data_IF_607870617802
#
_entry.id   IF_607870617802
#
_cell.length_a   1.000
_cell.length_b   1.000
_cell.length_c   1.000
_cell.angle_alpha   90.00
_cell.angle_beta   90.00
_cell.angle_gamma   90.00
#
_symmetry.space_group_name_H-M   'P 1'
#
loop_
_entity.id
_entity.type
_entity.pdbx_description
1 polymer ?
#
# COMPACT_ATOMS: atom_id res chain seq x y z
N UNK A 1 25.47 11.54 -2.84
CA UNK A 1 24.42 12.14 -1.41
C UNK A 1 23.40 13.52 -1.61
N UNK A 2 23.39 14.38 -1.88
CA UNK A 2 22.93 15.48 -2.13
C UNK A 2 21.17 15.13 -3.27
N UNK A 3 21.63 14.20 -3.77
CA UNK A 3 20.17 14.06 -4.41
C UNK A 3 19.32 12.84 -3.48
N UNK A 4 19.63 11.90 -2.82
CA UNK A 4 18.59 11.14 -1.96
C UNK A 4 18.32 12.03 -0.64
N UNK A 5 19.19 12.77 -0.29
CA UNK A 5 18.62 14.16 0.60
C UNK A 5 17.80 14.62 0.33
N UNK A 6 17.69 15.23 -0.97
CA UNK A 6 16.70 16.07 -1.36
C UNK A 6 15.42 15.13 -1.76
N UNK A 7 15.11 14.07 -2.37
CA UNK A 7 14.20 13.10 -1.76
C UNK A 7 13.52 13.19 -1.12
N UNK A 8 14.32 12.66 0.07
CA UNK A 8 14.00 12.53 1.25
C UNK A 8 13.18 14.17 1.93
N UNK A 9 14.02 15.04 1.99
CA UNK A 9 13.27 16.34 2.38
C UNK A 9 11.80 17.16 1.44
N UNK A 10 11.85 16.21 0.40
CA UNK A 10 10.63 16.69 -0.26
C UNK A 10 9.54 15.59 0.11
N UNK A 11 9.72 14.40 0.18
CA UNK A 11 9.00 13.20 0.78
C UNK A 11 8.36 13.63 2.01
N UNK A 12 9.29 13.86 2.88
CA UNK A 12 8.56 14.07 4.31
C UNK A 12 8.07 15.65 4.05
N UNK A 13 8.16 16.51 3.24
CA UNK A 13 7.73 18.07 3.36
C UNK A 13 5.84 17.44 2.58
N UNK A 14 5.80 16.63 1.66
CA UNK A 14 4.56 16.33 0.86
C UNK A 14 3.96 15.37 2.26
N UNK A 15 4.37 14.86 2.48
CA UNK A 15 3.75 13.66 4.17
C UNK A 15 3.35 14.75 4.76
N UNK A 16 3.90 16.05 5.08
CA UNK A 16 3.00 16.59 6.01
C UNK A 16 2.49 17.44 5.55
N UNK A 17 2.25 17.68 4.49
CA UNK A 17 0.93 18.71 3.77
C UNK A 17 -0.36 17.93 3.48
N UNK A 18 0.24 16.34 3.06
CA UNK A 18 -0.98 16.05 2.95
C UNK A 18 -1.81 15.08 4.15
N UNK A 19 -0.55 14.93 5.54
CA UNK A 19 -1.52 14.33 6.64
C UNK A 19 -2.21 15.44 7.42
N UNK A 20 -1.52 16.71 7.35
CA UNK A 20 -2.09 17.60 7.82
C UNK A 20 -3.88 18.05 7.35
N UNK A 21 -4.05 17.75 6.07
CA UNK A 21 -4.95 17.79 5.15
C UNK A 21 -6.23 16.94 5.70
N UNK A 22 -5.66 15.29 6.05
CA UNK A 22 -6.13 14.23 6.12
C UNK A 22 -6.62 14.14 7.48
N UNK A 23 -6.25 15.11 8.21
CA UNK A 23 -6.47 15.06 9.92
C UNK A 23 -7.83 15.82 9.47
N UNK A 24 -8.84 16.31 8.64
CA UNK A 24 -10.07 17.05 8.39
C UNK A 24 -11.09 15.66 8.62
N UNK A 25 -11.60 15.63 9.55
CA UNK A 25 -12.57 14.99 10.47
C UNK A 25 -13.94 14.29 9.16
N UNK A 26 -14.05 14.80 8.12
CA UNK A 26 -14.46 14.30 6.95
C UNK A 26 -13.98 13.03 5.96
N UNK A 27 -13.02 13.42 5.81
CA UNK A 27 -12.23 12.62 5.22
C UNK A 27 -11.05 11.66 5.52
N UNK A 28 -11.02 11.20 7.07
CA UNK A 28 -10.59 10.19 7.72
C UNK A 28 -11.60 8.86 7.51
N UNK A 29 -12.67 8.75 7.75
CA UNK A 29 -13.54 7.55 7.12
C UNK A 29 -13.73 7.11 5.55
N UNK A 30 -13.78 7.99 4.89
CA UNK A 30 -13.14 7.78 3.64
C UNK A 30 -11.99 7.53 3.33
N UNK A 31 -10.76 8.09 3.48
CA UNK A 31 -9.79 7.29 3.24
C UNK A 31 -9.75 5.85 4.23
N UNK A 32 -9.89 5.43 4.85
CA UNK A 32 -9.92 4.77 5.39
C UNK A 32 -10.74 3.93 5.07
N UNK A 33 -12.32 3.93 4.44
CA UNK A 33 -12.41 2.91 3.74
C UNK A 33 -12.14 2.44 2.36
N UNK A 34 -11.22 3.35 1.67
CA UNK A 34 -10.27 3.63 0.12
C UNK A 34 -9.52 2.62 0.52
N UNK A 35 -8.58 2.27 2.04
CA UNK A 35 -7.70 2.00 1.79
C UNK A 35 -7.85 0.37 2.22
N UNK A 36 -9.17 0.34 3.15
CA UNK A 36 -9.32 -0.35 3.19
C UNK A 36 -9.78 -1.94 1.63
N UNK A 37 -10.45 -0.90 0.61
CA UNK A 37 -10.65 -2.42 -0.50
C UNK A 37 -8.94 -2.60 -0.83
N UNK A 38 -8.02 -2.15 -0.39
CA UNK A 38 -6.57 -2.63 -0.68
C UNK A 38 -6.39 -3.87 -0.17
N UNK A 39 -7.32 -4.49 0.21
CA UNK A 39 -6.49 -5.65 1.62
C UNK A 39 -6.84 -6.89 1.02
N UNK A 40 -6.93 -6.86 -0.53
CA UNK A 40 -6.76 -7.82 -1.23
C UNK A 40 -8.15 -8.14 -1.56
N UNK A 41 -9.32 -8.24 -1.26
CA UNK A 41 -10.29 -8.97 -1.17
C UNK A 41 -10.64 -8.95 -2.37
N UNK A 42 -10.31 -8.12 -3.35
CA UNK A 42 -10.65 -7.43 -5.08
C UNK A 42 -10.09 -8.66 -6.15
N UNK A 43 -8.83 -9.43 -5.71
CA UNK A 43 -8.23 -10.57 -6.19
C UNK A 43 -9.01 -11.74 -6.23
N UNK A 44 -9.86 -11.99 -5.47
CA UNK A 44 -10.78 -13.14 -5.14
C UNK A 44 -11.94 -12.30 -6.13
N UNK A 45 -12.54 -11.71 -5.39
CA UNK A 45 -14.07 -11.39 -5.85
C UNK A 45 -14.52 -11.01 -7.73
N UNK A 46 -12.89 -10.23 -8.18
CA UNK A 46 -13.55 -10.71 -9.67
C UNK A 46 -12.94 -11.82 -9.99
N UNK A 47 -12.51 -12.44 -9.96
CA UNK A 47 -12.22 -13.74 -10.78
C UNK A 47 -13.93 -14.57 -10.55
N UNK A 48 -14.47 -14.55 -9.22
CA UNK A 48 -15.41 -15.20 -8.45
C UNK A 48 -16.51 -14.90 -9.40
N UNK A 49 -16.40 -13.32 -9.60
CA UNK A 49 -17.74 -12.13 -10.28
C UNK A 49 -17.70 -13.11 -11.73
N UNK A 50 -16.59 -12.94 -12.57
CA UNK A 50 -16.59 -13.21 -13.85
C UNK A 50 -16.55 -14.91 -14.14
N UNK A 51 -16.01 -15.64 -13.16
CA UNK A 51 -16.95 -17.33 -13.02
C UNK A 51 -18.39 -17.19 -13.68
N UNK A 52 -19.26 -16.69 -12.91
CA UNK A 52 -20.69 -16.74 -12.90
C UNK A 52 -21.01 -16.03 -14.24
N UNK A 53 -20.53 -14.95 -15.24
CA UNK A 53 -20.67 -14.57 -16.71
C UNK A 53 -20.37 -15.71 -17.43
N UNK A 54 -19.95 -17.07 -17.29
CA UNK A 54 -19.50 -18.47 -18.25
C UNK A 54 -18.41 -17.67 -19.36
N UNK A 55 -17.53 -16.49 -18.64
CA UNK A 55 -16.05 -16.40 -19.86
C UNK A 55 -15.59 -17.04 -19.67
N UNK A 56 -15.05 -17.52 -20.91
CA UNK A 56 -14.16 -18.27 -20.74
C UNK A 56 -12.47 -17.94 -20.64
N UNK A 57 -12.03 -16.63 -20.75
CA UNK A 57 -11.30 -16.18 -20.14
C UNK A 57 -10.68 -15.94 -18.53
N UNK A 58 -11.57 -16.71 -17.77
CA UNK A 58 -11.30 -16.69 -16.63
C UNK A 58 -10.29 -17.67 -15.81
N UNK A 59 -10.08 -18.44 -16.37
CA UNK A 59 -8.63 -19.54 -16.00
C UNK A 59 -7.33 -18.62 -16.24
N UNK A 60 -7.28 -18.14 -17.65
CA UNK A 60 -6.24 -17.48 -17.68
C UNK A 60 -5.94 -16.22 -16.84
N UNK A 61 -6.49 -15.54 -16.47
CA UNK A 61 -7.10 -14.57 -15.99
C UNK A 61 -7.14 -14.54 -14.54
N UNK A 62 -6.87 -16.18 -13.74
CA UNK A 62 -6.63 -16.47 -12.42
C UNK A 62 -5.00 -16.82 -12.45
N UNK A 63 -4.72 -17.52 -13.53
CA UNK A 63 -3.22 -17.69 -13.73
C UNK A 63 -2.36 -16.44 -13.66
N UNK A 64 -3.03 -16.02 -14.54
CA UNK A 64 -1.90 -14.15 -14.73
C UNK A 64 -1.88 -14.07 -13.38
N UNK A 65 -3.23 -13.54 -12.49
CA UNK A 65 -3.37 -12.63 -10.96
C UNK A 65 -2.55 -13.56 -9.80
N UNK A 66 -2.26 -15.05 -10.55
CA UNK A 66 -1.44 -15.93 -9.54
C UNK A 66 0.18 -15.63 -9.88
N UNK A 67 0.29 -15.46 -11.10
CA UNK A 67 1.82 -15.17 -11.16
C UNK A 67 2.16 -13.90 -10.72
N UNK A 68 1.30 -12.71 -11.11
CA UNK A 68 1.68 -11.12 -10.85
C UNK A 68 1.60 -11.39 -8.98
N UNK A 69 0.70 -11.81 -8.56
CA UNK A 69 0.75 -11.75 -7.25
C UNK A 69 2.28 -12.53 -6.27
N UNK A 70 2.18 -13.49 -7.19
CA UNK A 70 3.37 -14.49 -6.60
C UNK A 70 5.02 -13.50 -6.83
N UNK A 71 5.08 -13.05 -7.92
CA UNK A 71 5.88 -12.22 -8.52
C UNK A 71 6.17 -10.76 -7.65
N UNK A 72 4.69 -9.88 -7.34
CA UNK A 72 4.29 -8.77 -6.88
C UNK A 72 5.08 -9.46 -4.84
N UNK A 73 4.73 -10.02 -4.91
CA UNK A 73 4.88 -10.95 -3.39
C UNK A 73 6.09 -11.06 -2.66
N UNK A 74 7.18 -11.90 -3.95
CA UNK A 74 8.31 -11.85 -3.60
C UNK A 74 9.60 -10.75 -3.93
N UNK A 75 9.20 -10.05 -4.51
CA UNK A 75 9.83 -8.59 -4.42
C UNK A 75 9.17 -7.67 -3.49
N UNK A 76 8.31 -7.72 -3.04
CA UNK A 76 7.66 -7.11 -2.23
C UNK A 76 8.75 -7.55 -0.87
N UNK A 77 8.37 -8.36 -0.57
CA UNK A 77 9.79 -9.06 0.53
C UNK A 77 10.69 -8.87 0.30
N UNK A 78 11.75 -9.34 -0.96
CA UNK A 78 12.67 -8.82 -1.24
C UNK A 78 13.24 -7.09 -0.30
N UNK A 79 12.77 -6.56 -1.04
CA UNK A 79 12.80 -5.01 -0.90
C UNK A 79 12.13 -4.25 0.38
N UNK A 80 11.38 -4.41 1.25
CA UNK A 80 11.25 -4.45 2.75
C UNK A 80 12.00 -4.78 3.38
N UNK A 81 12.50 -6.13 3.25
CA UNK A 81 13.59 -6.65 4.12
C UNK A 81 15.01 -5.80 3.95
N UNK A 82 14.98 -5.79 2.43
CA UNK A 82 16.56 -5.02 2.32
C UNK A 82 16.69 -3.10 2.65
N UNK A 83 15.93 -2.93 2.34
CA UNK A 83 15.55 -1.91 2.07
C UNK A 83 15.37 -0.55 3.73
N UNK A 84 14.73 -1.79 4.55
CA UNK A 84 14.68 -1.55 6.17
C UNK A 84 13.65 0.10 6.22
N UNK A 85 13.40 1.43 5.18
CA UNK A 85 13.34 2.59 5.42
C UNK A 85 11.86 2.54 6.53
N UNK A 86 12.97 3.24 8.14
CA UNK A 86 11.60 3.65 9.21
C UNK A 86 10.54 4.25 8.39
N UNK A 87 8.88 3.95 9.14
CA UNK A 87 8.02 4.89 9.14
C UNK A 87 7.71 5.85 9.96
N UNK A 88 7.37 7.12 9.37
CA UNK A 88 7.44 8.61 10.06
C UNK A 88 7.39 8.23 11.71
N UNK A 89 6.20 7.09 12.11
CA UNK A 89 5.70 7.18 13.67
C UNK A 89 7.29 6.44 14.63
N UNK A 90 7.84 6.17 13.99
CA UNK A 90 9.19 5.72 14.92
C UNK A 90 10.19 6.71 14.97
N UNK A 91 9.74 7.64 13.97
CA UNK A 91 10.96 8.85 14.00
C UNK A 91 10.18 10.32 14.22
N UNK A 92 8.95 10.20 14.57
CA UNK A 92 8.14 11.31 15.60
C UNK A 92 7.77 11.02 16.77
N UNK A 93 7.84 11.42 17.42
CA UNK A 93 7.25 10.88 18.83
C UNK A 93 5.59 12.07 18.91
N UNK A 94 5.93 12.60 18.01
CA UNK A 94 4.76 13.70 18.55
C UNK A 94 3.38 13.15 17.44
N UNK A 95 3.80 12.29 16.46
CA UNK A 95 3.12 11.73 15.57
C UNK A 95 2.19 10.15 15.47
N UNK A 96 1.12 10.15 15.49
CA UNK A 96 0.11 9.38 15.79
C UNK A 96 -0.86 8.92 14.70
N UNK A 97 -0.35 7.73 13.92
CA UNK A 97 -1.03 7.28 12.44
C UNK A 97 -2.66 6.78 13.25
N UNK A 98 -3.12 7.48 11.75
CA UNK A 98 -4.43 7.02 11.38
C UNK A 98 -4.75 5.58 11.27
N UNK A 99 -3.78 4.85 10.99
CA UNK A 99 -3.87 3.22 10.26
C UNK A 99 -2.75 2.76 10.73
N UNK A 100 -2.64 1.85 11.85
CA UNK A 100 -1.83 1.07 12.19
C UNK A 100 -1.33 -0.05 11.12
N UNK A 101 -0.31 -0.31 10.35
CA UNK A 101 0.32 -0.90 9.12
C UNK A 101 0.81 -2.48 9.43
N UNK A 102 0.21 -3.15 9.17
CA UNK A 102 0.97 -4.67 9.70
C UNK A 102 2.19 -4.76 9.69
N UNK A 103 3.41 -4.32 8.58
CA UNK A 103 4.57 -4.31 8.55
C UNK A 103 5.41 -3.02 9.17
N UNK A 104 6.52 -3.30 9.84
CA UNK A 104 7.55 -2.43 10.40
C UNK A 104 7.84 -1.12 9.51
N UNK A 105 8.38 -2.05 8.34
CA UNK A 105 9.00 -0.91 7.09
C UNK A 105 7.89 0.21 6.58
N UNK A 106 7.77 1.25 6.10
CA UNK A 106 7.32 1.76 5.10
C UNK A 106 7.76 1.41 3.71
N UNK A 107 8.88 1.05 3.68
CA UNK A 107 9.01 1.02 1.84
C UNK A 107 9.28 -0.54 1.37
N UNK A 108 8.34 -1.26 0.29
CA UNK A 108 7.49 -0.44 -0.37
C UNK A 108 6.07 -0.63 0.36
N UNK A 109 5.32 0.33 0.12
CA UNK A 109 3.78 0.05 0.06
C UNK A 109 3.68 -0.93 -0.33
N UNK A 110 2.72 -2.15 0.31
CA UNK A 110 2.47 -3.43 -0.36
C UNK A 110 1.05 -3.61 -0.71
#
# INVERSE_FOLDING_TARGET
MEILYTLQRLDVRLFMVVFRRGERRLLRPLARAISRSADGYLYVLLPVALWFTGAHSVPDLVLLLLCALIAERCLYWLLKNSLKRRRPMELMPDFRSIIVAADRFSFPSG
#
